data_IF_622232706783
#
_entry.id   IF_622232706783
#
_cell.length_a   1.000
_cell.length_b   1.000
_cell.length_c   1.000
_cell.angle_alpha   90.00
_cell.angle_beta   90.00
_cell.angle_gamma   90.00
#
_symmetry.space_group_name_H-M   'P 1'
#
loop_
_entity.id
_entity.type
_entity.pdbx_description
1 polymer ?
#
# COMPACT_ATOMS: atom_id res chain seq x y z
N UNK A 1 6.36 -35.93 10.93
CA UNK A 1 6.01 -34.30 11.64
C UNK A 1 6.22 -33.23 10.29
N UNK A 2 5.12 -33.58 9.42
CA UNK A 2 5.74 -32.98 8.07
C UNK A 2 4.39 -32.06 7.28
N UNK A 3 3.75 -31.79 7.73
CA UNK A 3 2.14 -31.15 8.01
C UNK A 3 2.35 -29.81 8.13
N UNK A 4 3.18 -29.34 8.66
CA UNK A 4 3.34 -27.75 9.47
C UNK A 4 3.57 -26.75 8.38
N UNK A 5 4.62 -27.60 7.24
CA UNK A 5 5.50 -26.22 6.75
C UNK A 5 4.83 -25.54 5.28
N UNK A 6 3.44 -25.71 5.09
CA UNK A 6 3.11 -24.92 4.00
C UNK A 6 1.37 -24.23 4.37
N UNK A 7 1.13 -23.77 5.38
CA UNK A 7 0.31 -22.93 6.33
C UNK A 7 0.31 -21.21 5.94
N UNK A 8 -0.05 -20.89 5.21
CA UNK A 8 0.07 -19.29 4.82
C UNK A 8 -0.98 -18.83 6.40
N UNK A 9 -0.79 -17.73 6.53
CA UNK A 9 -1.48 -16.97 7.75
C UNK A 9 -3.02 -16.89 7.16
N UNK A 10 -3.15 -17.14 5.47
CA UNK A 10 -4.50 -17.05 5.14
C UNK A 10 -4.96 -18.18 5.73
N UNK A 11 -4.61 -19.84 5.61
CA UNK A 11 -4.52 -20.64 5.23
C UNK A 11 -4.98 -20.89 6.76
N UNK A 12 -4.76 -20.49 8.00
CA UNK A 12 -5.44 -20.40 9.25
C UNK A 12 -6.24 -19.62 9.15
N UNK A 13 -6.54 -18.37 8.81
CA UNK A 13 -7.75 -17.88 8.69
C UNK A 13 -8.61 -18.69 7.87
N UNK A 14 -8.88 -19.11 6.64
CA UNK A 14 -9.45 -20.11 6.64
C UNK A 14 -10.26 -20.90 6.67
N UNK A 15 -9.12 -21.63 7.53
CA UNK A 15 -9.24 -22.72 8.82
C UNK A 15 -10.55 -21.93 10.06
N UNK A 16 -9.94 -21.06 10.20
CA UNK A 16 -11.20 -20.02 10.98
C UNK A 16 -12.11 -19.58 10.87
N UNK A 17 -12.69 -20.04 9.34
CA UNK A 17 -13.73 -19.36 8.67
C UNK A 17 -14.88 -19.20 9.46
N UNK A 18 -15.67 -19.57 10.73
CA UNK A 18 -16.45 -19.24 11.68
C UNK A 18 -16.24 -18.01 12.02
N UNK A 19 -15.11 -17.57 12.35
CA UNK A 19 -14.97 -16.47 13.14
C UNK A 19 -14.37 -15.22 12.47
N UNK A 20 -13.99 -15.63 11.22
CA UNK A 20 -13.71 -14.62 9.72
C UNK A 20 -14.73 -13.27 9.46
N UNK A 21 -15.93 -13.50 9.43
CA UNK A 21 -17.04 -12.57 9.44
C UNK A 21 -17.29 -11.18 10.21
N UNK A 22 -17.35 -11.66 11.23
CA UNK A 22 -16.95 -10.57 12.35
C UNK A 22 -15.68 -9.88 12.44
N UNK A 23 -14.39 -10.01 11.88
CA UNK A 23 -13.34 -9.77 12.17
C UNK A 23 -13.17 -9.02 11.07
N UNK A 24 -13.73 -9.48 9.84
CA UNK A 24 -13.30 -8.66 8.48
C UNK A 24 -14.43 -7.78 8.21
N UNK A 25 -15.63 -7.64 8.62
CA UNK A 25 -16.78 -6.57 9.31
C UNK A 25 -16.57 -5.40 9.71
N UNK A 26 -15.70 -5.76 10.80
CA UNK A 26 -14.87 -4.62 12.15
C UNK A 26 -14.13 -3.93 11.42
N UNK A 27 -12.97 -4.79 10.55
CA UNK A 27 -11.85 -4.36 9.80
C UNK A 27 -12.41 -3.47 8.91
N UNK A 28 -13.62 -3.91 7.71
CA UNK A 28 -13.49 -2.92 6.82
C UNK A 28 -14.35 -1.80 7.21
N UNK A 29 -15.40 -1.95 8.29
CA UNK A 29 -15.76 -0.52 8.90
C UNK A 29 -15.09 0.61 9.72
N UNK A 30 -13.79 0.05 9.92
CA UNK A 30 -12.80 0.83 10.38
C UNK A 30 -12.06 1.70 9.11
N UNK A 31 -11.88 0.55 8.15
CA UNK A 31 -10.76 0.44 7.00
C UNK A 31 -11.61 2.06 6.57
N UNK A 32 -13.25 1.90 6.04
CA UNK A 32 -13.96 2.75 5.35
C UNK A 32 -15.01 3.20 5.56
N UNK A 33 -14.63 3.83 7.50
CA UNK A 33 -15.27 4.35 8.29
C UNK A 33 -16.13 5.84 7.23
N UNK A 34 -15.01 6.22 6.73
CA UNK A 34 -15.45 7.03 6.10
C UNK A 34 -16.41 7.01 5.01
N UNK A 35 -16.74 6.02 4.09
CA UNK A 35 -18.08 5.74 3.47
C UNK A 35 -19.26 5.76 4.34
N UNK A 36 -20.13 6.81 3.45
CA UNK A 36 -21.46 6.90 4.85
C UNK A 36 -22.69 6.51 4.02
N UNK A 37 -22.35 6.10 2.89
CA UNK A 37 -23.70 4.49 2.36
C UNK A 37 -23.30 3.69 3.10
N UNK A 38 -24.61 2.97 3.60
CA UNK A 38 -24.26 1.27 3.62
C UNK A 38 -24.28 0.39 2.79
N UNK A 39 -24.50 0.86 1.45
CA UNK A 39 -24.96 -0.19 0.55
C UNK A 39 -23.46 0.08 -0.03
N UNK A 40 -22.46 1.00 -0.09
CA UNK A 40 -21.10 0.78 -0.67
C UNK A 40 -20.71 0.25 0.25
N UNK A 41 -20.51 0.82 1.88
CA UNK A 41 -19.35 -0.70 2.93
C UNK A 41 -19.93 -2.26 2.72
N UNK A 42 -21.50 -2.28 2.80
CA UNK A 42 -21.67 -3.26 2.15
C UNK A 42 -21.14 -4.20 0.98
N UNK A 43 -20.83 -3.08 0.10
CA UNK A 43 -20.74 -3.67 -1.32
C UNK A 43 -19.09 -4.12 -0.89
N UNK A 44 -18.21 -3.51 -0.35
CA UNK A 44 -16.62 -2.95 -0.12
C UNK A 44 -16.60 -4.25 0.44
N UNK A 45 -17.56 -4.80 1.88
CA UNK A 45 -17.51 -6.16 2.45
C UNK A 45 -17.08 -7.17 1.95
N UNK A 46 -18.45 -7.18 1.18
CA UNK A 46 -18.76 -8.73 -0.15
C UNK A 46 -17.41 -8.74 -0.70
N UNK A 47 -16.61 -7.83 -1.47
CA UNK A 47 -15.83 -7.62 -2.43
C UNK A 47 -14.35 -8.41 -1.52
N UNK A 48 -14.51 -7.64 -0.43
CA UNK A 48 -13.21 -7.68 0.36
C UNK A 48 -12.94 -9.20 0.90
N UNK A 49 -13.70 -9.58 1.60
CA UNK A 49 -14.21 -10.84 1.85
C UNK A 49 -14.24 -11.93 0.94
N UNK A 50 -14.71 -11.49 -0.38
CA UNK A 50 -14.67 -12.76 -1.35
C UNK A 50 -13.26 -12.81 -2.12
N UNK A 51 -12.34 -11.98 -1.78
CA UNK A 51 -10.86 -12.28 -1.87
C UNK A 51 -10.35 -12.97 -0.92
N UNK A 52 -10.37 -12.61 0.11
CA UNK A 52 -9.88 -13.12 1.48
C UNK A 52 -9.98 -14.52 1.29
N UNK A 53 -11.15 -15.34 1.12
CA UNK A 53 -12.19 -16.66 1.35
C UNK A 53 -11.31 -17.16 -0.40
N UNK A 54 -11.49 -16.31 -1.47
CA UNK A 54 -10.54 -17.15 -2.49
C UNK A 54 -9.62 -17.86 -2.26
N UNK A 55 -9.29 -18.47 -3.36
CA UNK A 55 -7.84 -19.33 -3.64
C UNK A 55 -6.92 -18.35 -3.65
N UNK A 56 -5.61 -18.84 -3.16
CA UNK A 56 -4.53 -17.69 -2.40
C UNK A 56 -3.80 -17.86 -4.44
N UNK A 57 -3.17 -16.29 -4.42
CA UNK A 57 -3.24 -15.84 -5.74
C UNK A 57 -1.62 -15.48 -5.49
N UNK A 58 -2.07 -14.04 -5.56
CA UNK A 58 -1.35 -12.59 -5.01
C UNK A 58 -0.12 -12.95 -3.89
N UNK A 59 -0.94 -13.77 -2.77
CA UNK A 59 0.03 -13.95 -1.32
C UNK A 59 1.45 -14.92 -1.58
N UNK A 60 1.33 -15.58 -2.64
CA UNK A 60 2.52 -16.40 -2.78
C UNK A 60 3.02 -15.61 -3.43
N UNK A 61 2.72 -14.59 -4.87
CA UNK A 61 3.77 -13.75 -5.26
C UNK A 61 4.67 -12.10 -3.68
N UNK A 62 3.77 -12.15 -3.05
CA UNK A 62 4.08 -11.58 -2.13
C UNK A 62 5.90 -11.88 -1.09
N UNK A 63 5.26 -13.46 -1.11
CA UNK A 63 6.79 -14.05 -0.60
C UNK A 63 7.97 -14.22 -1.39
N UNK A 64 7.85 -13.79 -2.50
CA UNK A 64 8.89 -13.59 -3.43
C UNK A 64 9.42 -12.20 -3.19
N UNK A 65 8.86 -11.01 -3.24
CA UNK A 65 8.89 -9.45 -3.29
C UNK A 65 9.94 -9.13 -2.00
N UNK A 66 9.02 -9.62 -0.93
CA UNK A 66 9.14 -9.52 0.45
C UNK A 66 9.77 -10.39 1.15
N UNK A 67 10.90 -10.13 2.28
CA UNK A 67 11.19 -11.09 3.06
C UNK A 67 10.30 -10.59 4.30
N UNK A 68 10.30 -11.81 5.68
CA UNK A 68 9.86 -11.92 7.13
C UNK A 68 9.70 -10.03 7.19
N UNK A 69 8.47 -9.71 7.85
CA UNK A 69 8.45 -8.39 8.17
C UNK A 69 7.81 -7.51 7.52
N UNK A 70 7.41 -7.95 5.88
CA UNK A 70 7.33 -7.21 4.72
C UNK A 70 8.29 -6.36 4.65
N UNK A 71 9.67 -6.87 4.60
CA UNK A 71 10.62 -5.85 4.18
C UNK A 71 11.04 -6.40 2.98
N UNK A 72 11.74 -5.46 1.90
CA UNK A 72 11.56 -5.74 0.18
C UNK A 72 12.67 -6.23 0.35
N UNK A 73 12.90 -7.43 -0.59
CA UNK A 73 14.18 -7.81 -0.77
C UNK A 73 15.30 -7.78 -1.68
N UNK A 74 14.57 -6.27 -2.91
CA UNK A 74 15.10 -6.07 -3.75
C UNK A 74 14.69 -4.33 -3.63
N UNK A 75 14.96 -3.48 -2.76
CA UNK A 75 14.38 -1.92 -2.47
C UNK A 75 14.88 -1.17 -3.60
N UNK A 76 14.11 -0.65 -3.85
CA UNK A 76 13.62 0.97 -4.88
C UNK A 76 14.91 1.42 -4.70
N UNK A 77 15.64 2.10 -3.82
CA UNK A 77 16.45 3.38 -3.35
C UNK A 77 17.70 2.23 -3.47
N UNK A 78 18.26 1.42 -3.71
CA UNK A 78 18.91 0.49 -4.44
C UNK A 78 19.47 0.35 -6.14
N UNK A 79 18.18 0.59 -6.39
CA UNK A 79 17.85 -0.02 -7.92
C UNK A 79 17.72 1.67 -9.35
N UNK A 80 17.00 2.34 -8.60
CA UNK A 80 15.89 3.50 -8.72
C UNK A 80 16.74 4.89 -9.30
N UNK A 81 18.27 5.41 -8.06
CA UNK A 81 18.16 6.84 -8.00
C UNK A 81 18.91 7.07 -9.56
N UNK A 82 19.93 5.96 -10.16
CA UNK A 82 20.51 5.76 -11.57
C UNK A 82 19.98 6.05 -12.65
N UNK A 83 18.53 5.30 -12.79
CA UNK A 83 17.68 4.97 -13.77
C UNK A 83 16.68 5.32 -14.26
N UNK A 84 16.15 6.14 -13.19
CA UNK A 84 15.02 7.27 -13.79
C UNK A 84 15.38 8.06 -14.71
N UNK A 85 14.74 8.53 -15.53
CA UNK A 85 14.30 9.17 -16.59
C UNK A 85 13.33 9.91 -16.55
N UNK A 86 12.72 10.26 -15.90
CA UNK A 86 11.33 10.77 -16.19
C UNK A 86 11.32 11.97 -14.88
N UNK A 87 10.92 13.00 -14.50
CA UNK A 87 9.89 13.54 -13.53
C UNK A 87 9.17 12.52 -12.45
N UNK A 88 9.33 12.82 -11.39
CA UNK A 88 8.63 11.47 -10.21
C UNK A 88 7.96 12.22 -9.16
N UNK A 89 7.02 11.96 -8.69
CA UNK A 89 6.33 12.15 -7.70
C UNK A 89 5.77 11.04 -6.66
N UNK A 90 6.33 11.32 -5.15
CA UNK A 90 6.46 10.27 -4.47
C UNK A 90 5.08 11.12 -3.15
N UNK A 91 4.21 10.13 -2.81
CA UNK A 91 3.67 10.38 -1.97
C UNK A 91 3.39 9.22 -0.69
N UNK A 92 3.05 9.97 0.22
CA UNK A 92 3.15 9.25 1.83
C UNK A 92 2.17 9.89 2.61
N UNK A 93 1.32 9.15 3.26
CA UNK A 93 0.60 9.90 4.48
C UNK A 93 1.19 10.19 5.56
N UNK A 94 0.61 10.90 6.65
CA UNK A 94 1.49 11.40 7.56
C UNK A 94 1.43 9.99 8.73
N UNK A 95 0.18 9.53 8.73
CA UNK A 95 0.28 8.21 9.67
C UNK A 95 0.41 6.89 8.89
N UNK A 96 1.31 7.01 7.96
CA UNK A 96 1.54 5.83 7.16
C UNK A 96 1.97 4.85 7.96
N UNK A 97 1.89 3.45 7.77
CA UNK A 97 2.26 2.48 8.41
C UNK A 97 3.76 2.28 7.85
N UNK A 98 4.03 2.06 6.65
CA UNK A 98 5.36 2.36 6.10
C UNK A 98 6.18 4.04 6.40
N UNK A 99 7.75 3.19 6.31
CA UNK A 99 8.39 4.70 6.33
C UNK A 99 8.54 5.57 5.42
N UNK A 100 7.74 6.50 5.73
CA UNK A 100 7.78 7.76 4.69
C UNK A 100 9.10 8.57 4.61
N UNK A 101 10.24 7.82 5.52
CA UNK A 101 11.23 8.33 5.44
C UNK A 101 12.12 8.32 4.53
N UNK A 102 11.87 6.70 3.86
CA UNK A 102 12.37 5.90 2.37
C UNK A 102 12.12 6.64 1.81
N UNK A 103 10.74 7.22 1.32
CA UNK A 103 10.13 7.82 0.56
C UNK A 103 11.12 9.31 0.16
N UNK A 104 11.40 10.15 1.06
CA UNK A 104 12.17 11.46 1.39
C UNK A 104 13.61 10.96 0.69
N UNK A 105 14.37 9.70 1.52
CA UNK A 105 15.38 9.61 0.99
C UNK A 105 15.74 9.02 -0.19
N UNK A 106 14.69 8.21 -0.88
CA UNK A 106 14.77 7.68 -2.54
C UNK A 106 14.74 9.08 -3.47
N UNK A 107 14.20 10.12 -2.92
CA UNK A 107 14.08 11.26 -3.72
C UNK A 107 15.26 12.06 -4.00
N UNK A 108 16.13 12.49 -2.55
CA UNK A 108 17.46 13.03 -2.61
C UNK A 108 18.13 12.32 -3.02
N UNK A 109 18.60 10.97 -3.07
CA UNK A 109 19.37 9.74 -3.78
C UNK A 109 19.34 10.24 -5.40
N UNK A 110 18.14 10.33 -5.81
CA UNK A 110 17.36 10.69 -7.22
C UNK A 110 17.64 12.22 -7.61
N UNK A 111 17.72 13.31 -6.82
CA UNK A 111 17.79 14.36 -7.13
C UNK A 111 19.40 14.51 -7.24
N UNK A 112 20.50 13.96 -6.45
CA UNK A 112 21.61 13.73 -6.26
C UNK A 112 22.41 13.21 -7.71
N UNK A 113 22.26 12.30 -8.40
CA UNK A 113 22.66 11.64 -9.62
C UNK A 113 21.67 12.53 -10.67
N UNK A 114 20.73 12.99 -10.69
CA UNK A 114 20.15 13.74 -11.61
C UNK A 114 20.27 14.97 -12.00
N UNK A 115 19.88 15.21 -13.19
CA UNK A 115 19.46 16.65 -13.93
C UNK A 115 18.19 17.02 -13.58
N UNK A 116 18.19 18.28 -13.66
CA UNK A 116 16.28 19.00 -13.93
C UNK A 116 15.35 18.14 -14.43
N UNK A 117 15.30 17.57 -15.70
CA UNK A 117 14.51 16.61 -16.31
C UNK A 117 14.25 15.36 -15.77
N UNK A 118 15.20 15.03 -14.71
CA UNK A 118 14.59 13.48 -14.10
C UNK A 118 14.23 14.10 -12.27
N UNK A 119 13.80 15.08 -11.97
CA UNK A 119 13.36 15.69 -10.83
C UNK A 119 12.67 14.89 -9.90
N UNK A 120 12.91 14.58 -8.64
CA UNK A 120 11.91 13.76 -8.02
C UNK A 120 11.16 14.40 -6.79
N UNK A 121 10.10 14.76 -6.95
CA UNK A 121 9.66 15.65 -5.16
C UNK A 121 9.00 14.63 -4.42
N UNK A 122 9.44 14.76 -3.10
CA UNK A 122 8.80 13.90 -2.32
C UNK A 122 7.53 15.15 -1.10
N UNK A 123 6.19 14.49 -1.10
CA UNK A 123 5.42 15.28 -0.62
C UNK A 123 4.29 13.98 0.27
N UNK A 124 4.20 14.50 1.46
CA UNK A 124 3.26 14.39 2.48
C UNK A 124 1.84 14.79 2.40
N UNK A 125 0.59 13.60 2.46
CA UNK A 125 -0.71 14.08 2.47
C UNK A 125 -1.02 13.89 3.80
N UNK A 126 -1.79 14.93 4.88
CA UNK A 126 -2.08 15.16 6.06
C UNK A 126 -3.88 14.18 6.34
N UNK A 127 -3.80 14.06 7.41
CA UNK A 127 -4.68 12.95 7.78
C UNK A 127 -5.04 11.58 7.24
N UNK A 128 -3.68 11.64 6.61
CA UNK A 128 -3.78 9.93 5.43
C UNK A 128 -2.86 9.27 6.23
N UNK A 129 -3.08 7.73 5.75
CA UNK A 129 -2.33 6.65 5.90
C UNK A 129 -1.52 6.31 4.42
N UNK A 130 -1.58 4.65 4.75
CA UNK A 130 -1.24 4.06 3.14
C UNK A 130 -1.61 4.33 1.83
N UNK A 131 -3.17 4.38 2.03
CA UNK A 131 -3.90 4.48 0.75
C UNK A 131 -4.14 5.74 1.17
N UNK A 132 -3.49 6.86 0.67
CA UNK A 132 -3.59 8.40 0.77
C UNK A 132 -4.34 8.71 -0.59
N UNK A 133 -4.77 8.12 -1.57
CA UNK A 133 -5.93 8.08 -2.92
C UNK A 133 -7.56 8.04 -2.15
N UNK A 134 -8.03 7.42 -0.91
CA UNK A 134 -8.95 7.02 -0.37
C UNK A 134 -8.67 7.76 0.94
N UNK A 135 -8.16 8.33 1.73
CA UNK A 135 -7.56 8.84 3.10
C UNK A 135 -8.39 10.25 3.03
N UNK A 136 -7.35 11.28 1.79
CA UNK A 136 -7.72 12.67 1.53
C UNK A 136 -7.44 12.79 0.14
N UNK A 137 -8.57 11.86 -0.63
CA UNK A 137 -8.71 12.06 -2.54
C UNK A 137 -7.90 13.73 -2.56
N UNK A 138 -8.69 14.75 -2.22
CA UNK A 138 -9.06 15.86 -2.26
C UNK A 138 -7.31 16.98 -2.28
N UNK A 139 -6.60 16.33 -1.39
CA UNK A 139 -4.98 16.84 -1.50
C UNK A 139 -4.57 15.79 -2.54
N UNK A 140 -4.32 14.65 -2.39
CA UNK A 140 -3.71 13.56 -3.21
C UNK A 140 -4.28 14.42 -4.77
N UNK A 141 -5.28 14.59 -5.43
CA UNK A 141 -5.64 14.88 -6.53
C UNK A 141 -4.78 16.53 -6.84
N UNK A 142 -5.20 17.38 -6.51
CA UNK A 142 -4.51 18.55 -6.39
C UNK A 142 -2.70 18.47 -5.92
N UNK A 143 -1.93 17.14 -5.68
CA UNK A 143 -0.94 17.11 -5.84
C UNK A 143 -0.44 16.34 -6.76
N UNK A 144 -1.34 15.65 -7.80
CA UNK A 144 -1.10 14.67 -8.91
C UNK A 144 -1.05 15.73 -9.94
N UNK A 145 -2.56 16.72 -9.68
CA UNK A 145 -2.79 17.32 -11.22
C UNK A 145 -1.68 18.79 -11.05
N UNK A 146 -0.76 18.91 -10.16
CA UNK A 146 0.11 20.15 -9.79
C UNK A 146 1.31 19.53 -10.39
N UNK A 147 1.37 18.30 -9.87
CA UNK A 147 2.38 17.82 -10.98
C UNK A 147 2.70 17.65 -12.27
N UNK A 148 1.42 17.67 -12.96
CA UNK A 148 1.29 17.06 -14.47
C UNK A 148 1.32 18.12 -15.18
N UNK A 149 0.92 19.22 -14.40
CA UNK A 149 0.67 20.69 -14.77
C UNK A 149 2.25 21.59 -14.91
N UNK A 150 2.99 21.02 -14.25
CA UNK A 150 4.68 21.81 -14.00
C UNK A 150 5.54 20.92 -15.21
#
# INVERSE_FOLDING_TARGET
MTILKNLDQKDTLRLLAPISPKFFSEWTYKRFEKAKDATELRTVFQYTASIFLSKGSGEFGLTRILAPGALARLPLIKRIPDKIKVPSLWLYGDVDWMNRHAGYNICKEINKSGDESTRAKFRLIQDAGHHVYLDNPREFERLVMNFISE
#
